data_IF_602472311383
#
_entry.id   IF_602472311383
#
_cell.length_a   1.000
_cell.length_b   1.000
_cell.length_c   1.000
_cell.angle_alpha   90.00
_cell.angle_beta   90.00
_cell.angle_gamma   90.00
#
_symmetry.space_group_name_H-M   'P 1'
#
loop_
_entity.id
_entity.type
_entity.pdbx_description
1 polymer ?
#
# COMPACT_ATOMS: atom_id res chain seq x y z
N UNK A 1 -23.39 41.75 -37.76
CA UNK A 1 -22.96 40.59 -36.55
C UNK A 1 -24.21 39.54 -36.97
N UNK A 2 -24.40 38.64 -37.38
CA UNK A 2 -25.89 37.63 -37.60
C UNK A 2 -24.88 37.05 -36.07
N UNK A 3 -26.32 37.13 -35.33
CA UNK A 3 -27.02 36.32 -34.18
C UNK A 3 -27.13 35.19 -34.26
N UNK A 4 -25.74 34.01 -34.67
CA UNK A 4 -26.60 32.65 -34.40
C UNK A 4 -27.71 32.03 -33.56
N UNK A 5 -29.03 31.90 -34.25
CA UNK A 5 -29.96 31.54 -33.53
C UNK A 5 -29.62 30.30 -32.62
N UNK A 6 -29.33 29.74 -31.84
CA UNK A 6 -29.67 27.93 -31.19
C UNK A 6 -30.64 27.65 -31.56
N UNK A 7 -30.95 26.62 -31.90
CA UNK A 7 -32.45 25.55 -32.28
C UNK A 7 -32.52 25.70 -30.81
N UNK A 8 -33.90 25.50 -30.54
CA UNK A 8 -34.62 24.53 -29.59
C UNK A 8 -34.17 23.40 -29.39
N UNK A 9 -33.46 22.85 -29.79
CA UNK A 9 -32.92 21.62 -29.47
C UNK A 9 -31.39 21.29 -29.02
N UNK A 10 -30.89 22.66 -29.15
CA UNK A 10 -29.69 22.45 -28.18
C UNK A 10 -29.42 23.64 -27.06
N UNK A 11 -30.78 24.82 -27.40
CA UNK A 11 -31.31 25.27 -26.13
C UNK A 11 -31.28 23.93 -24.58
N UNK A 12 -32.06 22.82 -25.21
CA UNK A 12 -32.27 21.92 -24.31
C UNK A 12 -31.90 20.82 -23.53
N UNK A 13 -30.52 20.66 -24.39
CA UNK A 13 -29.06 19.85 -23.70
C UNK A 13 -28.18 20.87 -23.39
N UNK A 14 -28.05 19.84 -22.28
CA UNK A 14 -26.79 20.20 -21.32
C UNK A 14 -25.30 20.33 -21.70
N UNK A 15 -24.81 21.24 -21.82
CA UNK A 15 -23.04 21.53 -22.05
C UNK A 15 -22.09 20.38 -21.48
N UNK A 16 -22.73 19.59 -20.86
CA UNK A 16 -21.71 18.60 -20.55
C UNK A 16 -22.47 17.47 -20.24
N UNK A 17 -22.15 16.15 -21.10
CA UNK A 17 -22.59 14.58 -21.80
C UNK A 17 -22.27 13.52 -20.62
N UNK A 18 -22.87 13.44 -19.09
CA UNK A 18 -22.52 12.45 -18.24
C UNK A 18 -22.47 11.51 -18.70
N UNK A 19 -23.66 10.62 -19.65
CA UNK A 19 -23.60 9.41 -20.59
C UNK A 19 -22.09 9.29 -21.09
N UNK A 20 -21.82 9.85 -21.82
CA UNK A 20 -20.14 9.66 -22.53
C UNK A 20 -19.35 9.91 -21.34
N UNK A 21 -19.05 10.81 -20.13
CA UNK A 21 -17.88 10.93 -19.15
C UNK A 21 -17.77 9.72 -18.89
N UNK A 22 -18.78 9.22 -18.06
CA UNK A 22 -19.19 7.90 -17.18
C UNK A 22 -18.80 6.87 -18.37
N UNK A 23 -19.14 6.91 -19.67
CA UNK A 23 -18.41 5.34 -20.45
C UNK A 23 -16.89 5.70 -20.71
N UNK A 24 -16.67 6.86 -21.06
CA UNK A 24 -15.07 7.03 -20.84
C UNK A 24 -14.18 6.97 -20.06
N UNK A 25 -15.01 7.01 -18.72
CA UNK A 25 -14.66 6.90 -17.25
C UNK A 25 -14.75 5.06 -17.24
N UNK A 26 -15.40 4.52 -17.29
CA UNK A 26 -15.78 3.17 -17.78
C UNK A 26 -15.00 2.27 -18.48
N UNK A 27 -14.52 2.71 -19.31
CA UNK A 27 -13.50 2.29 -20.32
C UNK A 27 -12.01 2.61 -19.92
N UNK A 28 -11.63 3.80 -19.18
CA UNK A 28 -10.10 3.94 -18.39
C UNK A 28 -10.14 3.30 -17.22
N UNK A 29 -11.32 2.78 -16.54
CA UNK A 29 -11.10 1.99 -15.15
C UNK A 29 -11.01 0.18 -15.66
N UNK A 30 -11.80 -0.23 -16.79
CA UNK A 30 -11.43 -1.36 -17.57
C UNK A 30 -9.64 -1.72 -17.72
N UNK A 31 -9.61 -0.65 -18.15
CA UNK A 31 -8.30 -1.19 -19.48
C UNK A 31 -6.99 -0.73 -18.26
N UNK A 32 -7.36 0.05 -17.13
CA UNK A 32 -6.42 0.61 -15.85
C UNK A 32 -6.43 -0.81 -15.14
N UNK A 33 -7.52 -1.59 -14.64
CA UNK A 33 -7.83 -2.36 -14.71
C UNK A 33 -6.88 -3.92 -14.89
N UNK A 34 -6.68 -4.13 -16.36
CA UNK A 34 -6.28 -4.52 -17.07
C UNK A 34 -4.61 -5.13 -17.18
N UNK A 35 -4.17 -3.50 -16.93
CA UNK A 35 -2.98 -3.49 -17.23
C UNK A 35 -2.20 -3.46 -15.65
N UNK A 36 -2.91 -3.19 -14.87
CA UNK A 36 -2.72 -3.41 -13.48
C UNK A 36 -2.61 -4.82 -13.17
N UNK A 37 -3.18 -5.85 -13.52
CA UNK A 37 -3.07 -7.20 -13.28
C UNK A 37 -1.78 -8.03 -14.33
N UNK A 38 -1.70 -7.72 -16.00
CA UNK A 38 -0.14 -7.29 -16.26
C UNK A 38 0.79 -6.96 -15.68
N UNK A 39 0.87 -5.71 -15.33
CA UNK A 39 2.14 -5.53 -14.50
C UNK A 39 2.38 -6.17 -13.48
N UNK A 40 1.61 -6.38 -12.23
CA UNK A 40 1.37 -7.30 -11.18
C UNK A 40 2.33 -8.68 -11.79
N UNK A 41 1.99 -9.48 -12.73
CA UNK A 41 2.34 -10.39 -13.18
C UNK A 41 3.72 -10.57 -13.55
N UNK A 42 4.35 -9.87 -14.28
CA UNK A 42 5.76 -8.80 -15.13
C UNK A 42 6.32 -8.93 -13.85
N UNK A 43 5.63 -8.04 -13.01
CA UNK A 43 6.69 -7.80 -11.73
C UNK A 43 7.36 -8.97 -10.99
N UNK A 44 6.50 -9.78 -10.56
CA UNK A 44 6.14 -10.83 -9.97
C UNK A 44 7.31 -11.88 -10.72
N UNK A 45 7.44 -11.92 -11.74
CA UNK A 45 8.18 -12.96 -12.60
C UNK A 45 9.33 -12.38 -13.16
N UNK A 46 9.66 -10.99 -12.78
CA UNK A 46 11.20 -10.58 -13.15
C UNK A 46 11.71 -10.02 -11.37
N UNK A 47 11.33 -10.87 -10.36
CA UNK A 47 12.15 -10.76 -8.92
C UNK A 47 12.69 -12.01 -9.18
N UNK A 48 14.14 -12.49 -8.81
CA UNK A 48 14.77 -13.84 -7.94
C UNK A 48 14.57 -13.36 -6.64
N UNK A 49 14.71 -13.97 -6.18
CA UNK A 49 15.30 -14.53 -4.93
C UNK A 49 16.74 -14.80 -4.56
N UNK A 50 17.65 -14.85 -5.70
CA UNK A 50 19.12 -14.90 -5.44
C UNK A 50 19.77 -14.24 -6.42
N UNK A 51 18.86 -13.06 -6.33
CA UNK A 51 19.60 -11.62 -7.59
C UNK A 51 18.43 -10.64 -7.27
N UNK A 52 18.59 -9.69 -6.37
CA UNK A 52 17.49 -8.42 -6.66
C UNK A 52 18.57 -7.13 -7.01
N UNK A 53 18.43 -6.17 -8.24
CA UNK A 53 18.54 -4.87 -8.50
C UNK A 53 17.19 -4.48 -8.25
N UNK A 54 17.16 -3.62 -7.08
CA UNK A 54 16.47 -2.61 -6.31
C UNK A 54 15.77 -0.96 -7.66
N UNK A 55 16.85 -0.89 -8.08
CA UNK A 55 16.42 -0.04 -9.21
C UNK A 55 16.16 -0.27 -10.29
N UNK A 56 16.58 -1.24 -10.91
CA UNK A 56 16.06 -2.01 -12.17
C UNK A 56 14.09 -2.06 -11.60
N UNK A 57 14.15 -2.74 -10.63
CA UNK A 57 12.81 -3.07 -10.49
C UNK A 57 11.76 -1.72 -10.38
N UNK A 58 12.90 -0.91 -9.37
CA UNK A 58 12.08 0.98 -9.12
C UNK A 58 11.50 1.35 -10.28
N UNK A 59 12.09 1.87 -11.27
CA UNK A 59 12.54 2.48 -12.39
C UNK A 59 11.14 1.87 -13.63
N UNK A 60 11.43 0.52 -13.33
CA UNK A 60 10.31 -0.31 -14.81
C UNK A 60 8.92 -0.33 -13.90
N UNK A 61 8.83 -0.33 -12.53
CA UNK A 61 7.36 -0.21 -12.15
C UNK A 61 7.08 1.28 -12.41
N UNK A 62 7.80 2.52 -12.12
CA UNK A 62 7.49 3.47 -12.34
C UNK A 62 7.01 3.72 -13.45
N UNK A 63 7.87 3.53 -14.71
CA UNK A 63 7.43 3.61 -16.43
C UNK A 63 6.19 2.65 -16.74
N UNK A 64 6.13 1.82 -16.19
CA UNK A 64 4.97 0.63 -16.85
C UNK A 64 3.46 1.55 -15.88
N UNK A 65 3.62 2.18 -15.09
CA UNK A 65 2.65 2.97 -13.98
C UNK A 65 2.45 4.11 -15.12
N UNK A 66 3.24 5.05 -15.32
CA UNK A 66 3.52 5.97 -16.22
C UNK A 66 2.30 5.75 -17.21
N UNK A 67 2.90 4.42 -18.44
CA UNK A 67 2.10 3.51 -19.66
C UNK A 67 1.06 3.12 -19.15
N UNK A 68 0.92 2.87 -18.38
CA UNK A 68 -0.97 2.26 -17.67
C UNK A 68 -1.67 3.63 -17.63
N UNK A 69 -1.04 4.56 -16.98
CA UNK A 69 -2.33 6.13 -16.64
C UNK A 69 -2.34 6.65 -18.11
N UNK A 70 -0.90 6.41 -19.04
CA UNK A 70 -1.09 7.46 -20.48
C UNK A 70 -2.10 6.49 -21.36
N UNK A 71 -2.07 5.62 -21.42
CA UNK A 71 -2.62 4.12 -22.05
C UNK A 71 -4.32 4.50 -21.58
N UNK A 72 -4.96 4.38 -20.79
CA UNK A 72 -6.09 4.19 -20.27
C UNK A 72 -6.68 5.81 -20.06
N UNK A 73 -6.24 6.70 -19.94
CA UNK A 73 -6.77 7.83 -19.99
C UNK A 73 -6.71 8.53 -21.64
N UNK A 74 -5.93 7.98 -22.37
CA UNK A 74 -6.35 8.62 -23.79
C UNK A 74 -7.47 7.05 -24.53
N UNK A 75 -7.38 6.42 -23.92
CA UNK A 75 -8.59 5.48 -24.37
C UNK A 75 -10.39 6.29 -23.83
N UNK A 76 -10.29 6.44 -22.34
CA UNK A 76 -10.98 6.89 -21.67
C UNK A 76 -11.84 8.13 -22.41
N UNK A 77 -10.47 8.82 -22.77
CA UNK A 77 -10.71 10.65 -23.40
C UNK A 77 -11.10 10.26 -24.78
N UNK A 78 -10.38 9.18 -25.43
CA UNK A 78 -11.08 9.45 -26.88
C UNK A 78 -12.53 8.56 -26.66
N UNK A 79 -13.03 7.99 -26.30
CA UNK A 79 -14.41 7.65 -26.02
C UNK A 79 -15.41 8.17 -25.10
N UNK A 80 -15.12 9.42 -24.59
CA UNK A 80 -15.84 10.66 -24.09
C UNK A 80 -16.09 11.72 -24.79
N UNK A 81 -15.09 11.92 -25.91
CA UNK A 81 -15.12 12.40 -27.24
C UNK A 81 -15.98 11.97 -28.06
N UNK A 82 -15.68 10.69 -28.60
CA UNK A 82 -16.62 10.34 -29.53
C UNK A 82 -18.01 10.22 -29.00
N UNK A 83 -18.65 10.13 -27.93
CA UNK A 83 -19.70 9.46 -27.47
C UNK A 83 -20.47 10.21 -26.93
N UNK A 84 -19.90 11.80 -26.87
CA UNK A 84 -20.90 13.16 -26.66
C UNK A 84 -21.26 13.72 -27.33
N UNK A 85 -22.69 14.29 -27.38
CA UNK A 85 -23.63 14.53 -28.67
C UNK A 85 -22.92 15.88 -29.59
N UNK A 86 -23.09 16.06 -30.66
CA UNK A 86 -22.48 17.28 -31.64
C UNK A 86 -23.58 18.30 -31.46
N UNK A 87 -23.15 19.39 -31.19
CA UNK A 87 -23.61 20.87 -31.60
C UNK A 87 -23.61 21.45 -32.70
N UNK A 88 -24.36 21.57 -33.71
CA UNK A 88 -24.49 22.13 -35.42
C UNK A 88 -24.11 23.67 -34.88
N UNK A 89 -24.55 24.15 -34.08
CA UNK A 89 -24.78 26.11 -34.23
C UNK A 89 -23.75 26.99 -33.49
N UNK A 90 -22.63 26.14 -32.68
CA UNK A 90 -21.87 26.39 -32.05
C UNK A 90 -20.40 26.85 -32.68
N UNK A 91 -19.53 27.84 -32.38
CA UNK A 91 -18.33 28.06 -32.66
C UNK A 91 -17.07 26.60 -32.39
N UNK A 92 -16.51 26.98 -33.47
CA UNK A 92 -15.27 25.71 -33.56
C UNK A 92 -14.52 25.56 -32.10
N UNK A 93 -13.70 26.79 -31.60
CA UNK A 93 -13.75 26.99 -30.07
C UNK A 93 -14.03 26.52 -28.92
N UNK A 94 -15.63 26.30 -29.11
CA UNK A 94 -16.44 26.18 -27.37
C UNK A 94 -16.61 24.89 -27.64
N UNK A 95 -16.75 23.84 -29.55
CA UNK A 95 -16.55 22.64 -29.77
C UNK A 95 -15.20 21.94 -28.96
N UNK A 96 -13.58 22.67 -29.55
CA UNK A 96 -12.92 21.85 -28.76
C UNK A 96 -12.55 22.33 -27.25
N UNK A 97 -12.87 23.14 -26.87
CA UNK A 97 -13.01 23.42 -25.14
C UNK A 97 -14.00 22.11 -24.34
N UNK A 98 -15.13 21.67 -25.13
CA UNK A 98 -16.00 21.07 -24.87
C UNK A 98 -15.36 19.52 -24.88
N UNK A 99 -14.50 19.21 -26.11
CA UNK A 99 -14.00 18.00 -26.13
C UNK A 99 -13.08 17.71 -25.47
N UNK A 100 -12.32 18.50 -24.85
CA UNK A 100 -11.12 18.53 -23.35
C UNK A 100 -11.83 18.25 -22.91
N UNK A 101 -12.88 19.07 -22.12
CA UNK A 101 -13.17 18.88 -21.09
C UNK A 101 -14.02 17.91 -20.55
N UNK A 102 -15.05 17.17 -21.64
CA UNK A 102 -15.29 15.52 -21.65
C UNK A 102 -13.83 14.91 -21.34
N UNK A 103 -12.97 14.83 -21.89
CA UNK A 103 -12.04 13.92 -21.74
C UNK A 103 -11.22 14.09 -20.11
N UNK A 104 -11.26 15.25 -19.76
CA UNK A 104 -10.64 15.50 -18.12
C UNK A 104 -11.56 15.53 -17.38
N UNK A 105 -12.94 15.30 -17.83
CA UNK A 105 -13.52 14.77 -16.75
C UNK A 105 -13.91 13.36 -16.67
N UNK A 106 -13.71 12.69 -18.09
CA UNK A 106 -13.60 11.09 -18.00
C UNK A 106 -12.43 10.60 -17.11
N UNK A 107 -11.27 11.48 -17.03
CA UNK A 107 -9.97 10.83 -16.52
C UNK A 107 -10.76 10.76 -15.18
N UNK A 108 -11.05 11.97 -14.02
CA UNK A 108 -11.42 12.69 -13.11
C UNK A 108 -12.61 11.41 -12.85
N UNK A 109 -13.19 11.19 -13.29
CA UNK A 109 -14.42 10.10 -12.61
C UNK A 109 -13.56 8.92 -12.65
N UNK A 110 -12.93 8.16 -13.62
CA UNK A 110 -12.12 7.12 -13.40
C UNK A 110 -10.93 7.05 -12.32
N UNK A 111 -10.73 8.27 -12.32
CA UNK A 111 -9.39 8.45 -11.08
C UNK A 111 -10.33 8.55 -9.64
N UNK A 112 -11.12 8.65 -9.31
CA UNK A 112 -12.24 8.84 -8.52
C UNK A 112 -12.65 7.91 -7.96
N UNK A 113 -13.20 7.16 -9.01
CA UNK A 113 -13.42 5.24 -8.85
C UNK A 113 -12.22 4.47 -8.37
N UNK A 114 -11.07 4.70 -8.90
CA UNK A 114 -9.84 3.88 -8.53
C UNK A 114 -9.78 4.15 -7.38
N UNK A 115 -9.67 5.57 -6.58
CA UNK A 115 -9.54 6.17 -5.01
C UNK A 115 -10.77 5.63 -4.44
N UNK A 116 -11.71 5.15 -4.80
CA UNK A 116 -13.18 4.65 -4.27
C UNK A 116 -12.59 3.42 -3.92
N UNK A 117 -12.58 2.33 -4.90
CA UNK A 117 -12.37 1.38 -4.48
C UNK A 117 -11.44 0.91 -3.92
N UNK A 118 -10.03 1.56 -3.66
CA UNK A 118 -8.90 1.58 -3.22
C UNK A 118 -9.44 1.65 -1.78
N UNK A 119 -9.80 2.91 -1.06
CA UNK A 119 -10.37 2.83 -0.09
C UNK A 119 -11.11 2.39 0.53
N UNK A 120 -11.67 0.79 -0.07
CA UNK A 120 -12.58 -0.11 0.48
C UNK A 120 -13.77 0.25 0.31
N UNK A 121 -13.96 1.20 -0.73
CA UNK A 121 -15.58 1.44 -1.21
C UNK A 121 -16.50 0.54 -1.79
N UNK A 122 -16.01 -1.21 -1.80
CA UNK A 122 -16.99 -2.13 -2.31
C UNK A 122 -18.07 -1.73 -1.27
N UNK A 123 -18.09 -1.12 0.19
CA UNK A 123 -18.82 -0.69 1.37
C UNK A 123 -19.81 0.45 0.91
N UNK A 124 -18.98 1.45 0.53
CA UNK A 124 -19.72 2.94 0.16
C UNK A 124 -20.40 3.19 -0.37
N UNK A 125 -20.13 2.40 -1.87
CA UNK A 125 -20.88 2.85 -3.25
C UNK A 125 -22.02 1.98 -2.93
N UNK A 126 -22.21 1.04 -1.73
CA UNK A 126 -23.84 0.83 -1.48
C UNK A 126 -24.80 1.50 -0.48
N UNK A 127 -23.92 2.02 0.42
CA UNK A 127 -24.71 2.77 1.42
C UNK A 127 -24.63 3.98 1.35
N UNK A 128 -24.10 5.30 -0.01
CA UNK A 128 -24.10 6.63 0.18
C UNK A 128 -23.46 7.46 0.71
N UNK A 129 -22.95 7.04 1.99
CA UNK A 129 -21.95 7.40 2.83
C UNK A 129 -20.61 7.17 2.83
N UNK A 130 -19.92 8.59 2.58
CA UNK A 130 -18.45 8.98 1.84
C UNK A 130 -17.40 9.44 3.21
N UNK A 131 -17.33 8.49 4.01
CA UNK A 131 -16.35 9.29 4.92
C UNK A 131 -14.66 9.47 4.41
N UNK A 132 -15.18 10.70 3.62
CA UNK A 132 -13.95 11.34 3.04
C UNK A 132 -12.61 11.44 3.70
N UNK A 133 -12.58 11.49 4.95
CA UNK A 133 -11.74 12.23 5.96
C UNK A 133 -10.44 10.84 6.16
N UNK A 134 -10.69 10.04 6.30
CA UNK A 134 -9.72 8.58 6.62
C UNK A 134 -9.58 7.67 5.02
N UNK A 135 -10.18 7.80 4.35
CA UNK A 135 -10.86 6.85 3.66
C UNK A 135 -9.47 7.58 2.11
N UNK A 136 -9.27 8.79 2.08
CA UNK A 136 -8.52 8.95 1.29
C UNK A 136 -7.12 8.98 1.79
N UNK A 137 -6.48 8.82 2.66
CA UNK A 137 -5.34 8.24 2.42
C UNK A 137 -5.13 6.83 2.62
N UNK A 138 -6.31 6.07 3.35
CA UNK A 138 -5.94 4.53 3.22
C UNK A 138 -6.51 3.94 1.74
N UNK A 139 -6.64 5.10 0.34
CA UNK A 139 -6.94 4.59 -0.94
C UNK A 139 -5.61 4.96 -1.71
N UNK A 140 -4.66 5.99 -0.82
CA UNK A 140 -3.65 6.43 -1.76
C UNK A 140 -2.58 5.71 -1.26
N UNK A 141 -2.66 5.07 0.23
CA UNK A 141 -1.59 4.36 0.67
C UNK A 141 -1.29 3.04 0.00
N UNK A 142 -2.02 2.11 -0.75
CA UNK A 142 -1.73 1.52 -1.36
C UNK A 142 -1.33 1.67 -2.74
N UNK A 143 -2.07 2.69 -3.14
CA UNK A 143 -1.51 2.85 -4.78
C UNK A 143 0.05 3.26 -4.84
N UNK A 144 0.37 4.29 -3.28
CA UNK A 144 1.91 4.46 -3.29
C UNK A 144 2.57 3.18 -2.52
N UNK A 145 2.20 2.55 -1.63
CA UNK A 145 2.65 1.36 -1.52
C UNK A 145 3.14 0.28 -2.05
N UNK A 146 2.41 0.16 -3.43
CA UNK A 146 2.26 -0.81 -4.12
C UNK A 146 3.87 -0.94 -4.28
N UNK A 147 4.49 0.09 -5.35
CA UNK A 147 5.91 0.56 -5.19
C UNK A 147 6.42 0.51 -4.50
N UNK A 148 6.45 0.67 -2.96
CA UNK A 148 6.91 0.33 -2.07
C UNK A 148 7.26 -1.20 -1.85
N UNK A 149 6.01 -1.96 -2.10
CA UNK A 149 6.12 -3.13 -1.91
C UNK A 149 6.74 -4.52 -2.54
N UNK A 150 6.28 -3.56 -3.59
CA UNK A 150 7.54 -4.62 -4.86
C UNK A 150 8.96 -4.19 -4.27
N UNK A 151 9.41 -2.64 -4.27
CA UNK A 151 10.46 -2.29 -3.33
C UNK A 151 10.90 -3.36 -2.23
N UNK A 152 10.16 -3.45 -1.45
CA UNK A 152 9.98 -3.93 0.13
C UNK A 152 9.70 -5.66 -0.07
N UNK A 153 9.31 -5.79 -1.11
CA UNK A 153 9.30 -7.90 -0.85
C UNK A 153 10.87 -8.73 -1.32
N UNK A 154 11.49 -7.91 -0.89
CA UNK A 154 13.23 -8.40 -0.57
C UNK A 154 13.35 -8.56 0.89
N UNK A 155 12.65 -7.14 2.04
CA UNK A 155 13.05 -7.35 2.96
C UNK A 155 11.98 -8.02 3.88
N UNK A 156 10.82 -8.05 3.34
CA UNK A 156 9.30 -8.88 4.04
C UNK A 156 8.98 -9.99 3.92
N UNK A 157 10.82 -11.12 3.55
CA UNK A 157 10.54 -12.40 3.15
C UNK A 157 9.84 -13.44 4.88
N UNK A 158 9.40 -12.77 6.02
CA UNK A 158 9.04 -12.88 7.06
C UNK A 158 7.87 -12.69 8.10
N UNK A 159 6.61 -12.54 6.88
CA UNK A 159 5.17 -12.53 7.53
C UNK A 159 4.23 -13.02 6.51
N UNK A 160 4.10 -14.44 6.30
CA UNK A 160 2.71 -14.68 5.73
C UNK A 160 3.30 -16.39 6.25
N UNK A 161 2.91 -16.53 7.59
CA UNK A 161 2.86 -17.85 8.44
C UNK A 161 1.82 -17.73 9.31
N UNK A 162 0.52 -18.48 9.25
CA UNK A 162 -0.96 -18.39 10.17
C UNK A 162 -0.15 -19.51 11.01
N UNK A 163 0.37 -19.19 12.12
CA UNK A 163 1.12 -19.86 13.08
C UNK A 163 1.51 -19.31 14.40
N UNK A 164 1.02 -18.80 15.38
CA UNK A 164 1.10 -17.79 16.90
C UNK A 164 2.25 -16.98 16.56
N UNK A 165 2.06 -15.98 16.94
CA UNK A 165 2.55 -14.84 17.63
C UNK A 165 3.96 -15.27 18.72
N UNK A 166 5.06 -16.04 18.66
CA UNK A 166 6.20 -16.05 19.25
C UNK A 166 6.37 -14.40 19.47
N UNK A 167 6.06 -14.20 20.74
CA UNK A 167 6.97 -13.18 21.24
C UNK A 167 8.41 -13.30 21.60
N UNK A 168 9.38 -12.76 20.73
CA UNK A 168 10.50 -12.17 20.95
C UNK A 168 10.89 -12.72 22.41
N UNK A 169 10.05 -12.02 23.05
CA UNK A 169 10.30 -12.42 25.18
C UNK A 169 10.22 -13.77 25.39
N UNK A 170 9.23 -14.69 24.64
CA UNK A 170 8.94 -15.86 25.15
C UNK A 170 10.26 -16.79 24.79
N UNK A 171 10.93 -16.36 23.86
CA UNK A 171 12.52 -17.10 23.53
C UNK A 171 13.50 -16.46 24.84
N UNK A 172 13.54 -15.47 25.21
CA UNK A 172 14.67 -15.19 25.95
C UNK A 172 14.30 -15.50 26.79
N UNK A 173 12.79 -15.68 27.93
CA UNK A 173 12.52 -16.48 28.77
C UNK A 173 12.59 -18.26 28.63
N UNK A 174 12.89 -18.56 27.94
CA UNK A 174 12.67 -19.85 27.35
C UNK A 174 14.43 -19.87 27.36
N UNK A 175 15.13 -19.05 26.70
CA UNK A 175 16.59 -19.00 26.90
C UNK A 175 17.43 -19.18 28.28
N UNK A 176 16.67 -18.37 29.86
CA UNK A 176 17.07 -18.03 30.61
C UNK A 176 16.60 -19.43 31.71
N UNK A 177 15.31 -20.21 31.14
CA UNK A 177 14.93 -21.74 32.02
C UNK A 177 15.42 -22.54 31.47
N UNK A 178 16.09 -22.88 30.32
CA UNK A 178 16.44 -24.12 29.44
C UNK A 178 17.67 -24.60 30.27
N UNK A 179 18.15 -25.85 31.06
CA UNK A 179 19.43 -26.65 31.42
C UNK A 179 20.54 -25.92 30.27
N UNK A 180 21.81 -25.90 31.10
CA UNK A 180 22.70 -26.25 30.02
C UNK A 180 23.17 -27.75 29.86
N UNK A 181 23.42 -28.32 29.07
CA UNK A 181 23.84 -29.53 28.62
C UNK A 181 24.89 -30.41 29.58
N UNK A 182 24.83 -30.67 30.79
CA UNK A 182 25.64 -31.51 31.41
C UNK A 182 25.62 -32.83 31.46
N UNK A 183 26.67 -33.57 31.57
CA UNK A 183 26.48 -34.71 31.50
C UNK A 183 25.92 -35.35 32.69
N UNK A 184 25.40 -36.64 32.49
CA UNK A 184 24.51 -37.06 33.41
C UNK A 184 24.77 -37.03 34.80
N UNK A 185 24.50 -36.43 35.60
CA UNK A 185 24.09 -36.40 37.33
C UNK A 185 22.93 -36.37 37.68
N UNK A 186 22.26 -36.81 38.32
CA UNK A 186 20.99 -37.73 38.68
C UNK A 186 20.38 -36.11 39.70
N UNK A 187 19.72 -35.46 39.16
CA UNK A 187 18.85 -33.86 39.92
C UNK A 187 17.50 -34.80 40.58
N UNK A 188 17.21 -34.35 41.62
CA UNK A 188 15.97 -34.61 42.55
C UNK A 188 15.34 -34.07 42.11
N UNK A 189 13.66 -34.17 42.60
CA UNK A 189 12.64 -33.90 42.01
C UNK A 189 12.43 -32.09 42.59
N UNK A 190 12.09 -31.11 41.96
CA UNK A 190 12.26 -30.04 42.25
C UNK A 190 10.86 -30.18 43.11
N UNK A 191 10.61 -29.03 43.89
CA UNK A 191 9.90 -28.70 44.61
C UNK A 191 8.83 -27.82 43.96
N UNK A 192 7.45 -28.29 43.68
CA UNK A 192 6.71 -27.53 43.24
C UNK A 192 5.63 -26.80 44.38
N UNK A 193 6.20 -25.15 43.92
CA UNK A 193 5.17 -24.28 44.86
C UNK A 193 3.90 -24.43 44.37
N UNK A 194 2.68 -24.92 45.33
CA UNK A 194 1.69 -24.92 45.02
C UNK A 194 0.61 -23.49 44.35
N UNK A 195 0.42 -23.41 43.43
CA UNK A 195 -0.70 -21.79 42.98
C UNK A 195 0.17 -21.21 41.58
N UNK A 196 1.27 -21.39 41.32
CA UNK A 196 1.73 -21.02 40.19
C UNK A 196 2.38 -21.72 38.94
N UNK A 197 1.54 -21.59 37.73
CA UNK A 197 1.70 -22.34 36.66
C UNK A 197 3.27 -21.88 36.17
N UNK A 198 3.83 -22.78 35.11
CA UNK A 198 4.93 -22.39 34.62
C UNK A 198 4.71 -20.97 33.73
N UNK A 199 3.20 -21.51 33.10
CA UNK A 199 2.95 -20.03 32.30
C UNK A 199 3.15 -18.49 32.93
N UNK A 200 2.50 -18.60 33.90
CA UNK A 200 2.36 -17.48 34.80
C UNK A 200 3.77 -17.15 35.34
N UNK A 201 4.39 -17.67 35.51
CA UNK A 201 6.70 -17.65 35.73
C UNK A 201 7.03 -16.78 34.46
N UNK A 202 6.86 -17.94 33.63
CA UNK A 202 7.37 -17.21 31.80
C UNK A 202 6.69 -15.66 31.61
N UNK A 203 5.41 -15.29 31.77
CA UNK A 203 4.62 -13.69 31.63
C UNK A 203 5.00 -12.75 32.81
N UNK A 204 5.58 -13.59 33.98
CA UNK A 204 6.11 -12.30 34.60
C UNK A 204 7.85 -11.70 34.47
N UNK A 205 8.62 -12.76 34.02
CA UNK A 205 9.56 -13.10 33.91
C UNK A 205 10.02 -12.18 31.77
N UNK A 206 8.84 -12.39 31.46
CA UNK A 206 8.47 -11.56 30.34
C UNK A 206 8.53 -9.95 30.54
N UNK A 207 7.39 -9.55 31.60
CA UNK A 207 7.32 -8.12 31.77
C UNK A 207 8.88 -7.49 32.60
N UNK A 208 9.10 -8.48 33.14
CA UNK A 208 10.75 -7.46 34.07
C UNK A 208 11.48 -7.49 32.87
N UNK A 209 11.74 -8.09 31.65
CA UNK A 209 12.74 -7.94 30.91
C UNK A 209 12.09 -6.89 29.94
N UNK A 210 10.59 -6.89 29.39
CA UNK A 210 10.11 -5.83 28.78
C UNK A 210 10.08 -4.15 29.56
N UNK A 211 10.27 -4.15 30.77
CA UNK A 211 10.60 -3.38 32.07
C UNK A 211 11.59 -2.51 31.69
N UNK A 212 13.12 -3.74 31.95
CA UNK A 212 14.01 -3.30 31.86
C UNK A 212 14.77 -2.77 30.93
N UNK A 213 13.94 -3.31 29.16
CA UNK A 213 14.51 -2.76 28.13
C UNK A 213 13.80 -1.58 27.99
N UNK A 214 12.88 -1.13 28.53
CA UNK A 214 12.29 0.17 28.25
C UNK A 214 12.83 1.29 28.94
N UNK A 215 13.58 0.89 30.39
CA UNK A 215 14.34 1.82 31.08
C UNK A 215 15.80 1.93 31.10
N UNK A 216 15.99 0.65 30.27
CA UNK A 216 17.73 0.86 29.44
C UNK A 216 18.40 -0.27 30.80
N UNK A 217 17.73 -0.65 32.23
CA UNK A 217 18.67 -1.21 32.74
C UNK A 217 17.40 -2.39 33.58
N UNK A 218 17.84 -3.76 34.07
CA UNK A 218 17.34 -4.50 35.30
C UNK A 218 17.66 -4.22 36.66
N UNK A 219 16.38 -3.77 37.10
CA UNK A 219 16.35 -3.17 38.48
C UNK A 219 17.17 -4.51 39.58
N UNK A 220 18.07 -3.66 40.34
CA UNK A 220 18.33 -5.01 41.03
C UNK A 220 17.88 -6.12 41.59
N UNK A 221 16.65 -5.65 42.83
CA UNK A 221 15.64 -6.52 42.92
C UNK A 221 14.95 -7.25 42.01
N UNK A 222 14.87 -7.18 40.84
CA UNK A 222 13.75 -7.87 39.69
C UNK A 222 15.58 -8.86 39.16
N UNK A 223 16.85 -8.81 39.25
CA UNK A 223 18.09 -9.43 38.71
C UNK A 223 18.37 -10.54 39.93
N UNK A 224 18.37 -9.64 41.34
CA UNK A 224 17.90 -11.22 42.11
C UNK A 224 17.08 -11.73 42.26
N UNK A 225 15.59 -12.11 42.11
CA UNK A 225 14.81 -12.54 41.79
C UNK A 225 14.82 -13.68 40.87
N UNK A 226 15.27 -12.99 39.46
CA UNK A 226 15.66 -13.61 38.34
C UNK A 226 16.62 -14.87 39.01
N UNK A 227 17.72 -14.48 39.32
CA UNK A 227 19.05 -14.90 39.54
C UNK A 227 18.73 -16.26 40.93
N UNK A 228 17.38 -16.13 41.91
CA UNK A 228 16.65 -16.94 42.44
C UNK A 228 15.77 -18.09 41.63
N UNK A 229 15.42 -17.67 40.67
CA UNK A 229 14.14 -18.19 39.81
C UNK A 229 15.48 -19.19 38.91
N UNK A 230 16.40 -18.56 38.13
CA UNK A 230 17.72 -19.56 37.49
C UNK A 230 18.66 -20.70 38.57
N UNK A 231 18.48 -20.25 39.76
CA UNK A 231 19.19 -21.10 40.62
C UNK A 231 18.54 -22.20 41.04
N UNK A 232 17.30 -21.94 41.30
CA UNK A 232 16.18 -23.08 42.01
C UNK A 232 16.22 -24.07 40.39
N UNK A 233 16.12 -23.70 39.54
CA UNK A 233 16.13 -24.66 38.11
C UNK A 233 17.05 -25.50 37.84
N UNK A 234 18.25 -24.56 38.03
CA UNK A 234 19.67 -25.28 37.14
C UNK A 234 20.74 -25.48 38.25
N UNK A 235 20.15 -25.71 39.37
CA UNK A 235 21.43 -25.87 40.80
C UNK A 235 22.68 -25.04 40.34
N UNK A 236 23.05 -23.91 39.89
CA UNK A 236 23.75 -22.68 39.79
C UNK A 236 23.53 -21.93 41.14
N UNK A 237 25.09 -21.42 41.73
CA UNK A 237 25.14 -20.40 42.59
C UNK A 237 24.08 -19.17 42.36
N UNK A 238 23.95 -18.39 43.44
CA UNK A 238 23.43 -17.41 42.92
C UNK A 238 23.59 -16.18 42.03
N UNK A 239 25.49 -16.14 42.41
CA UNK A 239 25.92 -15.07 41.72
C UNK A 239 26.35 -15.92 40.37
N UNK A 240 26.68 -17.09 40.42
CA UNK A 240 26.34 -17.29 38.47
C UNK A 240 25.62 -17.66 38.35
N UNK A 241 24.01 -17.51 38.57
CA UNK A 241 22.70 -17.58 37.90
C UNK A 241 22.36 -15.89 37.72
N UNK A 242 22.68 -14.85 38.30
CA UNK A 242 22.71 -14.24 38.32
C UNK A 242 23.77 -13.18 37.20
N UNK A 243 24.80 -13.49 37.02
CA UNK A 243 25.89 -13.42 35.58
C UNK A 243 25.12 -14.06 34.69
N UNK A 244 24.21 -14.85 34.59
CA UNK A 244 23.72 -15.60 33.73
C UNK A 244 22.62 -15.02 33.14
N UNK A 245 22.01 -14.43 33.95
CA UNK A 245 20.59 -13.23 34.08
C UNK A 245 21.46 -12.21 33.06
N UNK A 246 22.86 -11.27 33.36
CA UNK A 246 22.89 -10.27 33.12
C UNK A 246 23.16 -10.68 31.41
N UNK A 247 23.87 -11.97 31.30
CA UNK A 247 24.57 -12.22 30.12
C UNK A 247 23.74 -12.23 28.63
N UNK A 248 21.86 -12.95 29.49
CA UNK A 248 20.92 -12.83 28.90
C UNK A 248 20.01 -12.20 28.29
N UNK A 249 19.92 -10.84 29.03
CA UNK A 249 19.37 -9.31 29.26
C UNK A 249 20.59 -8.79 28.55
N UNK A 250 21.73 -8.66 28.52
CA UNK A 250 22.34 -8.26 27.15
C UNK A 250 22.53 -8.21 25.86
N UNK A 251 21.90 -10.02 25.71
CA UNK A 251 21.60 -10.55 24.59
C UNK A 251 19.77 -9.73 23.95
N UNK A 252 19.09 -9.69 24.65
CA UNK A 252 17.91 -9.15 24.56
C UNK A 252 17.93 -7.75 24.53
N UNK A 253 18.70 -6.80 25.05
CA UNK A 253 18.72 -6.10 24.60
C UNK A 253 19.40 -5.27 23.17
N UNK A 254 20.76 -5.66 22.97
CA UNK A 254 21.05 -6.12 21.70
C UNK A 254 20.40 -6.62 20.18
N UNK A 255 19.95 -7.68 20.77
CA UNK A 255 18.32 -7.67 19.47
C UNK A 255 17.62 -6.68 19.58
N UNK A 256 16.94 -6.16 20.52
CA UNK A 256 16.30 -5.05 20.59
C UNK A 256 16.50 -3.86 19.66
N UNK A 257 17.83 -3.43 20.01
CA UNK A 257 18.30 -2.49 19.61
C UNK A 257 18.33 -3.04 18.29
N UNK A 258 18.97 -4.14 17.63
CA UNK A 258 19.60 -4.56 16.30
C UNK A 258 18.10 -4.79 15.36
N UNK A 259 16.62 -4.74 16.14
CA UNK A 259 15.43 -4.91 15.52
C UNK A 259 14.60 -3.79 15.43
N UNK A 260 15.05 -2.83 16.39
CA UNK A 260 15.02 -1.29 16.35
C UNK A 260 15.20 -0.51 15.26
N UNK A 261 16.61 -0.37 14.82
CA UNK A 261 17.39 -0.15 13.64
C UNK A 261 17.05 -1.04 12.67
N UNK A 262 16.90 -1.92 12.07
CA UNK A 262 16.13 -3.05 11.38
C UNK A 262 15.05 -1.95 11.22
N UNK A 263 13.86 -1.69 11.92
CA UNK A 263 12.88 -1.38 11.85
C UNK A 263 12.38 -0.22 11.26
N UNK A 264 13.63 0.99 11.90
CA UNK A 264 13.87 2.38 11.35
C UNK A 264 14.42 2.33 10.05
N UNK A 265 15.77 1.47 9.56
CA UNK A 265 15.84 1.47 8.08
C UNK A 265 14.64 0.66 7.50
N UNK A 266 13.96 0.10 7.37
CA UNK A 266 12.62 -0.41 6.86
C UNK A 266 11.71 0.56 6.64
N UNK A 267 11.58 1.61 7.74
CA UNK A 267 10.64 3.10 7.83
C UNK A 267 11.27 3.68 6.72
N UNK A 268 12.13 4.05 6.55
CA UNK A 268 13.21 5.31 6.05
C UNK A 268 13.07 4.75 4.55
N UNK A 269 13.19 3.51 4.21
CA UNK A 269 13.65 3.30 2.67
C UNK A 269 12.05 2.75 2.77
N UNK A 270 10.92 2.71 2.73
CA UNK A 270 9.62 2.67 2.66
C UNK A 270 9.20 4.05 2.50
N UNK A 271 9.68 4.88 3.20
CA UNK A 271 9.41 6.87 3.60
C UNK A 271 10.14 6.93 1.98
N UNK A 272 11.53 6.84 1.65
CA UNK A 272 12.31 7.69 0.28
C UNK A 272 11.60 7.29 -0.85
N UNK A 273 10.89 5.38 -1.12
CA UNK A 273 10.53 5.05 -2.18
C UNK A 273 9.19 5.28 -2.27
N UNK A 274 8.51 5.59 -0.84
CA UNK A 274 6.82 5.89 -1.02
C UNK A 274 7.22 7.78 -1.61
N UNK A 275 8.20 8.55 -0.95
CA UNK A 275 7.77 9.90 -1.58
C UNK A 275 8.33 10.00 -3.23
N UNK A 276 9.12 9.14 -3.07
CA UNK A 276 9.83 8.88 -4.96
C UNK A 276 8.58 8.38 -5.64
N UNK A 277 8.02 7.56 -5.47
CA UNK A 277 6.71 6.98 -6.08
C UNK A 277 5.71 7.88 -6.04
N UNK A 278 5.22 8.52 -5.20
CA UNK A 278 4.32 9.99 -5.06
C UNK A 278 4.84 10.90 -6.11
N UNK A 279 5.86 11.53 -6.30
CA UNK A 279 6.03 12.47 -7.14
C UNK A 279 6.15 12.04 -8.83
N UNK A 280 6.23 10.80 -8.85
CA UNK A 280 6.46 9.87 -10.14
C UNK A 280 4.68 9.88 -10.44
N UNK A 281 3.71 9.04 -9.95
CA UNK A 281 2.59 9.15 -9.96
C UNK A 281 2.34 10.69 -10.12
N UNK A 282 2.44 11.28 -9.27
CA UNK A 282 1.94 12.92 -9.30
C UNK A 282 2.24 13.42 -10.70
N UNK A 283 3.38 13.29 -11.30
CA UNK A 283 3.15 13.45 -12.62
C UNK A 283 2.63 13.01 -13.62
N UNK A 284 2.72 11.41 -13.65
CA UNK A 284 2.43 10.43 -14.91
C UNK A 284 0.73 10.99 -13.89
N UNK A 285 -0.69 11.26 -13.49
CA UNK A 285 -1.56 11.74 -13.65
C UNK A 285 -2.01 13.35 -13.98
N UNK A 286 -0.77 14.23 -13.90
CA UNK A 286 -0.91 15.39 -14.78
C UNK A 286 -0.70 14.89 -16.32
N UNK A 287 -0.04 13.95 -16.62
CA UNK A 287 0.18 13.49 -18.10
C UNK A 287 -0.91 12.83 -18.64
N UNK A 288 -1.88 11.90 -17.90
CA UNK A 288 -2.99 11.15 -18.09
C UNK A 288 -4.02 12.69 -18.23
N UNK A 289 -4.39 13.50 -17.76
CA UNK A 289 -5.23 14.27 -17.83
C UNK A 289 -4.84 14.73 -18.99
N UNK A 290 -3.90 15.43 -18.92
CA UNK A 290 -3.70 16.31 -20.71
C UNK A 290 -3.86 15.26 -22.03
N UNK A 291 -3.30 13.97 -21.67
CA UNK A 291 -3.34 13.00 -22.69
C UNK A 291 -4.81 12.82 -23.02
N UNK A 292 -5.37 12.44 -21.98
CA UNK A 292 -7.14 12.62 -21.71
C UNK A 292 -8.44 13.66 -22.80
N UNK A 293 -7.40 14.50 -22.00
CA UNK A 293 -8.10 16.18 -22.75
C UNK A 293 -8.02 16.31 -24.44
N UNK A 294 -6.49 15.80 -24.97
CA UNK A 294 -6.01 15.23 -26.49
C UNK A 294 -6.84 13.90 -26.99
N UNK A 295 -7.10 13.31 -26.46
CA UNK A 295 -7.56 12.30 -26.95
C UNK A 295 -9.41 12.50 -27.44
N UNK A 296 -9.77 13.30 -26.65
CA UNK A 296 -11.15 13.39 -26.63
C UNK A 296 -11.14 14.21 -27.94
N UNK A 297 -10.38 15.59 -27.83
CA UNK A 297 -10.15 16.23 -29.01
C UNK A 297 -10.61 15.41 -30.77
N UNK A 298 -9.79 14.23 -30.81
CA UNK A 298 -9.46 13.55 -31.60
C UNK A 298 -10.76 12.42 -31.90
N UNK A 299 -11.60 11.56 -30.78
CA UNK A 299 -12.46 11.52 -30.76
C UNK A 299 -14.14 11.99 -31.17
N UNK A 300 -14.09 13.32 -30.55
CA UNK A 300 -15.04 14.18 -31.00
C UNK A 300 -15.13 14.98 -32.43
N UNK A 301 -13.67 14.73 -33.06
CA UNK A 301 -13.54 14.92 -34.77
C UNK A 301 -13.96 14.21 -35.18
N UNK A 302 -13.64 13.01 -34.86
CA UNK A 302 -14.11 11.70 -35.83
C UNK A 302 -15.91 11.69 -36.20
N UNK A 303 -16.31 11.67 -34.52
CA UNK A 303 -17.89 11.95 -34.47
C UNK A 303 -18.34 12.76 -35.91
N UNK A 304 -17.54 13.98 -35.34
CA UNK A 304 -17.97 15.08 -36.33
C UNK A 304 -17.83 14.96 -38.15
N UNK A 305 -17.11 14.18 -38.36
CA UNK A 305 -16.50 14.04 -39.54
C UNK A 305 -17.70 12.91 -40.26
N UNK A 306 -17.79 11.90 -39.43
CA UNK A 306 -18.60 11.09 -39.89
C UNK A 306 -20.26 10.97 -40.13
N UNK A 307 -20.99 12.30 -39.10
CA UNK A 307 -22.02 12.94 -39.26
C UNK A 307 -22.36 13.64 -40.31
N UNK A 308 -21.27 14.51 -41.03
CA UNK A 308 -21.33 14.79 -41.79
C UNK A 308 -21.53 14.83 -43.57
N UNK A 309 -20.97 13.52 -43.52
CA UNK A 309 -20.85 12.25 -44.60
C UNK A 309 -22.84 11.69 -45.15
N UNK A 310 -23.55 11.75 -43.78
CA UNK A 310 -24.27 10.93 -43.79
C UNK A 310 -25.30 12.24 -44.31
N UNK A 311 -25.46 12.91 -44.12
CA UNK A 311 -25.90 14.42 -44.30
C UNK A 311 -25.87 14.41 -45.78
N UNK A 312 -24.90 14.08 -46.32
CA UNK A 312 -24.24 14.85 -48.09
C UNK A 312 -24.93 13.71 -48.84
N UNK A 313 -25.46 12.92 -48.42
CA UNK A 313 -25.80 11.69 -49.80
C UNK A 313 -27.24 12.04 -50.57
N UNK A 314 -27.44 12.65 -51.29
CA UNK A 314 -28.76 12.91 -52.21
C UNK A 314 -29.09 11.82 -53.01
#
# INVERSE_FOLDING_TARGET
MQATQLSVSDLNNPGVSWGAVLAGAAAAAALSFILLILGVGLGLSSVSPWSFNATAIGVSTIAWLAFMQLAASGIGGYMAGRLRVKWSSIHTDEVHFRDTAHGLLAWAVATLITVAVLAGGTRAVLSGAIDASSGVAAAVGPAVGAGAAAAGAGASGAKAGEGSSANPLDYFSDMLLRAAPAPAATAAPAVANPGVTAADQRAEIGKIFATGLSTGSLAADDRAYLGQVVASRTGLTQAEAEARVDAVYGRAVKAAADAKAQAQQAADTARKAGAHTALWMFVALLLGAFVASLAATFGGRQRDHERVLRHVTI
#
